data_IF_771795307862
#
_entry.id   IF_771795307862
#
_cell.length_a   1.000
_cell.length_b   1.000
_cell.length_c   1.000
_cell.angle_alpha   90.00
_cell.angle_beta   90.00
_cell.angle_gamma   90.00
#
_symmetry.space_group_name_H-M   'P 1'
#
loop_
_entity.id
_entity.type
_entity.pdbx_description
1 polymer ?
#
# COMPACT_ATOMS: atom_id res chain seq x y z
N UNK A 1 43.42 -9.61 -26.70
CA UNK A 1 43.49 -9.75 -25.47
C UNK A 1 42.47 -10.85 -26.23
N UNK A 2 42.46 -11.96 -25.92
CA UNK A 2 41.34 -13.22 -25.98
C UNK A 2 40.58 -13.49 -25.13
N UNK A 3 39.55 -12.74 -24.49
CA UNK A 3 38.48 -13.14 -23.67
C UNK A 3 37.82 -14.47 -23.73
N UNK A 4 38.19 -14.80 -22.97
CA UNK A 4 37.53 -16.38 -22.60
C UNK A 4 36.28 -16.43 -22.31
N UNK A 5 35.46 -16.88 -23.41
CA UNK A 5 33.79 -16.40 -22.93
C UNK A 5 33.79 -17.92 -21.72
N UNK A 6 34.08 -18.63 -21.56
CA UNK A 6 33.67 -19.84 -20.60
C UNK A 6 34.55 -19.15 -19.30
N UNK A 7 35.28 -18.11 -18.77
CA UNK A 7 35.83 -17.71 -17.70
C UNK A 7 34.56 -17.68 -16.76
N UNK A 8 34.33 -17.74 -15.62
CA UNK A 8 33.84 -18.12 -14.77
C UNK A 8 34.19 -16.34 -13.38
N UNK A 9 32.89 -15.59 -13.94
CA UNK A 9 32.73 -14.42 -13.01
C UNK A 9 32.02 -14.08 -11.72
N UNK A 10 32.54 -13.53 -10.65
CA UNK A 10 31.31 -13.53 -9.55
C UNK A 10 30.21 -11.96 -10.07
N UNK A 11 29.64 -11.88 -10.17
CA UNK A 11 28.43 -10.84 -10.34
C UNK A 11 27.91 -10.70 -8.84
N UNK A 12 28.25 -9.32 -8.00
CA UNK A 12 27.83 -9.05 -6.90
C UNK A 12 26.88 -8.11 -7.05
N UNK A 13 25.50 -7.89 -6.50
CA UNK A 13 24.54 -7.23 -6.64
C UNK A 13 24.33 -6.57 -5.50
N UNK A 14 24.60 -5.12 -5.04
CA UNK A 14 24.23 -5.01 -3.88
C UNK A 14 23.06 -3.72 -3.88
N UNK A 15 21.75 -3.70 -4.00
CA UNK A 15 20.84 -2.78 -3.84
C UNK A 15 19.69 -2.60 -2.42
N UNK A 16 19.98 -0.85 -2.32
CA UNK A 16 19.11 -0.36 -1.23
C UNK A 16 17.62 -1.44 -0.98
N UNK A 17 18.14 -1.24 0.27
CA UNK A 17 16.48 -2.45 0.62
C UNK A 17 16.60 -4.11 1.02
N UNK A 18 17.80 -4.32 0.11
CA UNK A 18 17.93 -5.88 0.60
C UNK A 18 18.43 -6.66 2.05
N UNK A 19 17.92 -7.30 2.34
CA UNK A 19 18.39 -7.92 3.46
C UNK A 19 20.10 -8.67 3.55
N UNK A 20 20.13 -8.77 2.09
CA UNK A 20 21.78 -9.72 2.39
C UNK A 20 22.16 -9.34 0.64
N UNK A 21 23.58 -8.67 0.06
CA UNK A 21 24.03 -8.85 -0.82
C UNK A 21 23.45 -10.13 -2.04
N UNK A 22 23.34 -10.13 -2.82
CA UNK A 22 23.18 -10.90 -4.00
C UNK A 22 24.32 -11.34 -4.70
N UNK A 23 25.04 -12.64 -4.71
CA UNK A 23 26.63 -12.60 -5.35
C UNK A 23 26.30 -14.18 -6.08
N UNK A 24 26.49 -13.95 -7.47
CA UNK A 24 26.56 -15.24 -8.68
C UNK A 24 27.51 -15.55 -9.28
N UNK A 25 28.44 -16.68 -9.41
CA UNK A 25 29.11 -16.79 -10.11
C UNK A 25 28.31 -17.14 -11.30
N UNK A 26 28.78 -16.48 -12.73
CA UNK A 26 28.53 -16.88 -14.30
C UNK A 26 29.81 -16.55 -14.68
N UNK A 27 29.35 -17.27 -15.83
CA UNK A 27 30.61 -17.30 -17.05
C UNK A 27 30.54 -15.89 -17.97
N UNK A 28 31.61 -15.57 -18.46
CA UNK A 28 31.69 -13.98 -18.87
C UNK A 28 30.21 -13.93 -20.36
N UNK A 29 30.10 -15.31 -20.83
CA UNK A 29 29.16 -15.43 -22.01
C UNK A 29 28.14 -14.93 -21.29
N UNK A 30 26.98 -15.80 -20.00
CA UNK A 30 26.45 -15.58 -19.84
C UNK A 30 25.99 -14.01 -19.01
N UNK A 31 27.06 -12.91 -18.53
CA UNK A 31 27.25 -11.56 -17.71
C UNK A 31 27.00 -11.07 -19.00
N UNK A 32 27.69 -11.27 -20.23
CA UNK A 32 27.15 -10.69 -21.51
C UNK A 32 26.08 -10.99 -22.06
N UNK A 33 25.35 -12.10 -22.23
CA UNK A 33 23.91 -11.79 -22.49
C UNK A 33 23.01 -11.35 -21.69
N UNK A 34 22.85 -11.34 -20.05
CA UNK A 34 22.93 -10.14 -18.87
C UNK A 34 22.66 -8.86 -19.26
N UNK A 35 23.70 -8.24 -19.51
CA UNK A 35 23.95 -6.64 -20.15
C UNK A 35 23.17 -6.56 -21.20
N UNK A 36 23.03 -7.38 -22.01
CA UNK A 36 22.22 -6.96 -23.22
C UNK A 36 20.86 -6.88 -22.91
N UNK A 37 20.60 -8.29 -22.19
CA UNK A 37 19.07 -7.75 -21.50
C UNK A 37 18.65 -6.58 -20.67
N UNK A 38 19.64 -6.19 -20.31
CA UNK A 38 19.42 -5.19 -19.27
C UNK A 38 19.49 -4.07 -20.24
N UNK A 39 20.23 -3.37 -21.45
CA UNK A 39 20.52 -2.64 -22.21
C UNK A 39 18.80 -2.73 -23.04
N UNK A 40 18.48 -3.71 -23.25
CA UNK A 40 17.15 -3.78 -24.23
C UNK A 40 15.89 -3.34 -23.21
N UNK A 41 15.85 -3.86 -21.95
CA UNK A 41 15.15 -3.51 -20.98
C UNK A 41 15.30 -1.26 -21.05
N UNK A 42 16.09 -1.41 -20.81
CA UNK A 42 16.82 0.37 -20.47
C UNK A 42 15.81 1.39 -21.77
N UNK A 43 16.45 0.67 -23.16
CA UNK A 43 15.63 0.88 -24.58
C UNK A 43 13.82 1.21 -24.52
N UNK A 44 13.59 0.34 -23.29
CA UNK A 44 11.80 -0.26 -23.35
C UNK A 44 11.26 0.97 -22.17
N UNK A 45 12.69 1.29 -21.49
CA UNK A 45 12.24 2.57 -20.18
C UNK A 45 11.91 4.36 -21.64
N UNK A 46 12.53 3.94 -22.48
CA UNK A 46 13.15 5.18 -22.64
C UNK A 46 11.47 5.65 -23.76
N UNK A 47 11.29 4.39 -24.06
CA UNK A 47 9.70 4.68 -24.95
C UNK A 47 8.42 4.30 -24.37
N UNK A 48 8.87 4.19 -22.88
CA UNK A 48 7.36 3.98 -22.29
C UNK A 48 6.51 5.30 -21.78
N UNK A 49 5.60 5.44 -22.18
CA UNK A 49 4.77 6.49 -21.52
C UNK A 49 5.08 6.61 -20.15
N UNK A 50 5.70 7.90 -19.39
CA UNK A 50 5.70 8.11 -18.00
C UNK A 50 4.69 7.01 -17.50
N UNK A 51 5.57 6.40 -16.70
CA UNK A 51 4.95 5.44 -15.42
C UNK A 51 3.66 5.94 -15.10
N UNK A 52 2.05 5.81 -14.50
CA UNK A 52 1.20 6.51 -14.41
C UNK A 52 1.18 7.04 -12.93
N UNK A 53 1.48 8.25 -13.16
CA UNK A 53 1.53 8.59 -11.84
C UNK A 53 0.86 8.53 -10.74
N UNK A 54 1.47 8.32 -9.31
CA UNK A 54 0.37 7.31 -8.59
C UNK A 54 -0.74 8.38 -8.46
N UNK A 55 -2.19 7.95 -8.88
CA UNK A 55 -2.79 8.13 -8.50
C UNK A 55 -3.47 8.82 -7.70
N UNK A 56 -3.77 10.23 -7.86
CA UNK A 56 -3.89 11.31 -6.23
C UNK A 56 -5.55 10.24 -5.55
N UNK A 57 -5.19 10.03 -4.37
CA UNK A 57 -6.21 9.71 -3.09
C UNK A 57 -7.17 10.08 -3.54
N UNK A 58 -8.16 9.26 -3.35
CA UNK A 58 -9.68 9.84 -3.67
C UNK A 58 -10.03 11.04 -2.50
N UNK A 59 -10.72 11.95 -2.82
CA UNK A 59 -11.37 12.99 -1.94
C UNK A 59 -12.29 12.30 -1.37
N UNK A 60 -11.93 12.60 0.30
CA UNK A 60 -13.32 12.03 0.96
C UNK A 60 -14.61 12.04 0.39
N UNK A 61 -15.30 12.94 -0.14
CA UNK A 61 -16.17 13.38 -0.74
C UNK A 61 -16.53 11.89 -2.05
N UNK A 62 -15.15 11.58 -2.81
CA UNK A 62 -15.34 11.03 -3.93
C UNK A 62 -15.87 10.11 -3.07
N UNK A 63 -14.91 8.86 -1.97
CA UNK A 63 -14.29 8.09 -1.08
C UNK A 63 -15.82 7.28 -0.32
N UNK A 64 -16.35 8.30 -0.28
CA UNK A 64 -17.45 7.88 0.96
C UNK A 64 -19.08 8.98 0.53
N UNK A 65 -18.90 9.03 -0.81
CA UNK A 65 -20.17 9.00 -1.02
C UNK A 65 -21.49 8.64 -1.21
N UNK A 66 -21.08 7.12 -0.89
CA UNK A 66 -22.15 5.77 -0.98
C UNK A 66 -22.47 5.89 0.89
N UNK A 67 -21.09 6.20 1.43
CA UNK A 67 -21.24 5.30 2.50
C UNK A 67 -22.17 5.39 3.22
N UNK A 68 -23.02 4.83 4.20
CA UNK A 68 -24.35 4.61 5.49
C UNK A 68 -23.97 5.86 5.85
N UNK A 69 -24.65 6.32 7.16
CA UNK A 69 -24.15 7.26 8.09
C UNK A 69 -23.52 7.04 9.08
N UNK A 70 -22.79 8.01 9.55
CA UNK A 70 -22.25 7.84 10.85
C UNK A 70 -22.48 6.89 11.90
N UNK A 71 -23.96 7.19 12.40
CA UNK A 71 -24.64 6.38 13.41
C UNK A 71 -24.79 5.15 13.33
N UNK A 72 -25.19 4.72 12.12
CA UNK A 72 -25.31 3.32 11.17
C UNK A 72 -24.27 2.77 11.37
N UNK A 73 -22.94 2.91 11.05
CA UNK A 73 -21.95 2.30 10.92
C UNK A 73 -21.45 2.00 12.41
N UNK A 74 -21.46 2.95 13.38
CA UNK A 74 -20.93 2.86 14.73
C UNK A 74 -21.74 1.64 15.00
N UNK A 75 -23.34 2.06 15.31
CA UNK A 75 -23.55 0.67 15.84
C UNK A 75 -23.45 -0.76 15.22
N UNK A 76 -23.49 -0.28 13.90
CA UNK A 76 -22.47 -1.97 12.87
C UNK A 76 -21.27 -2.01 13.68
N UNK A 77 -20.38 -1.66 13.78
CA UNK A 77 -18.93 -1.83 14.27
C UNK A 77 -19.40 -2.32 15.60
N UNK A 78 -19.85 -1.16 16.43
CA UNK A 78 -20.43 -1.92 17.78
C UNK A 78 -20.73 -3.39 17.76
N UNK A 79 -21.83 -3.86 16.89
CA UNK A 79 -22.50 -4.81 17.31
C UNK A 79 -21.40 -5.82 16.82
N UNK A 80 -20.91 -5.56 15.89
CA UNK A 80 -19.43 -7.26 15.25
C UNK A 80 -18.54 -7.16 16.64
N UNK A 81 -18.22 -6.61 17.33
CA UNK A 81 -17.34 -6.22 18.21
C UNK A 81 -17.60 -6.79 19.43
N UNK A 82 -19.31 -7.19 19.63
CA UNK A 82 -19.66 -7.79 20.67
C UNK A 82 -18.91 -9.06 21.54
N UNK A 83 -18.07 -9.51 22.37
CA UNK A 83 -17.66 -10.57 22.15
C UNK A 83 -16.63 -11.47 21.70
N UNK A 84 -15.93 -10.23 21.18
CA UNK A 84 -14.64 -10.02 20.35
C UNK A 84 -13.47 -9.02 20.88
N UNK A 85 -12.96 -9.42 22.67
CA UNK A 85 -12.54 -8.30 22.70
C UNK A 85 -10.70 -8.38 22.09
N UNK A 86 -10.18 -9.04 21.29
CA UNK A 86 -9.14 -8.71 20.76
C UNK A 86 -9.58 -8.65 18.98
N UNK A 87 -9.48 -7.43 18.37
CA UNK A 87 -10.19 -7.21 16.92
C UNK A 87 -9.06 -7.97 15.86
N UNK A 88 -8.31 -8.47 16.23
CA UNK A 88 -7.67 -9.81 15.40
C UNK A 88 -8.72 -11.07 14.71
N UNK A 89 -9.69 -10.98 15.57
CA UNK A 89 -10.47 -12.38 15.40
C UNK A 89 -11.76 -10.92 14.20
N UNK A 90 -11.67 -10.29 14.14
CA UNK A 90 -12.30 -9.39 12.78
C UNK A 90 -11.48 -8.79 11.64
N UNK A 91 -12.39 -9.67 10.18
CA UNK A 91 -11.71 -9.68 9.23
C UNK A 91 -11.77 -8.58 8.30
N UNK A 92 -10.47 -8.31 7.47
CA UNK A 92 -10.41 -7.05 6.63
C UNK A 92 -11.49 -5.80 6.98
N UNK A 93 -12.83 -6.66 5.84
CA UNK A 93 -14.15 -5.92 5.87
C UNK A 93 -14.46 -4.89 7.23
N UNK A 94 -14.09 -5.48 8.65
CA UNK A 94 -14.77 -5.03 9.43
C UNK A 94 -13.50 -4.04 10.08
N UNK A 95 -12.49 -3.87 9.43
CA UNK A 95 -11.57 -2.82 9.97
C UNK A 95 -11.60 -1.84 8.72
N UNK A 96 -11.57 -2.14 7.71
CA UNK A 96 -11.98 -1.15 6.72
C UNK A 96 -13.17 -0.51 7.00
N UNK A 97 -14.39 -0.92 7.52
CA UNK A 97 -15.49 -0.01 7.52
C UNK A 97 -15.33 0.95 9.49
N UNK A 98 -14.59 0.77 9.55
CA UNK A 98 -14.68 0.83 11.25
C UNK A 98 -13.25 1.82 10.66
N UNK A 99 -12.43 2.03 10.19
CA UNK A 99 -11.02 2.61 9.78
C UNK A 99 -12.08 3.93 8.61
N UNK A 100 -12.87 3.56 7.90
CA UNK A 100 -13.37 4.65 7.11
C UNK A 100 -14.45 5.42 7.84
N UNK A 101 -15.12 4.59 8.89
CA UNK A 101 -15.97 5.86 10.04
C UNK A 101 -15.31 6.53 11.00
N UNK A 102 -14.07 6.04 11.28
CA UNK A 102 -13.36 6.75 11.72
C UNK A 102 -12.76 8.14 11.36
N UNK A 103 -12.60 7.84 10.26
CA UNK A 103 -11.78 9.07 9.20
C UNK A 103 -12.69 10.24 8.80
N UNK A 104 -14.31 9.43 8.51
CA UNK A 104 -15.42 10.57 8.46
C UNK A 104 -15.92 11.41 9.85
N UNK A 105 -15.57 10.63 10.73
CA UNK A 105 -15.30 11.52 11.96
C UNK A 105 -14.61 12.47 12.36
N UNK A 106 -13.25 12.11 12.03
CA UNK A 106 -12.20 12.99 12.25
C UNK A 106 -12.69 13.98 11.10
N UNK A 107 -13.02 14.12 9.83
CA UNK A 107 -12.57 14.93 8.98
C UNK A 107 -14.19 16.11 9.26
N UNK A 108 -15.07 15.52 10.41
CA UNK A 108 -16.04 16.59 10.97
C UNK A 108 -15.58 17.04 11.80
N UNK A 109 -15.12 16.89 12.49
CA UNK A 109 -13.93 17.21 13.69
C UNK A 109 -13.01 18.82 13.00
N UNK A 110 -12.35 18.12 12.59
CA UNK A 110 -11.44 19.40 11.33
C UNK A 110 -12.38 20.03 10.73
N UNK A 111 -13.44 19.79 10.34
CA UNK A 111 -14.03 20.77 9.71
C UNK A 111 -14.98 21.72 11.05
N UNK A 112 -14.78 21.65 12.20
CA UNK A 112 -15.29 22.10 13.11
C UNK A 112 -13.80 23.10 13.99
N UNK A 113 -13.24 22.82 13.43
CA UNK A 113 -11.30 22.88 13.95
C UNK A 113 -11.35 22.21 15.55
N UNK A 114 -11.88 21.26 15.53
CA UNK A 114 -11.42 20.03 16.79
C UNK A 114 -10.78 19.47 16.14
N UNK A 115 -9.35 19.63 16.66
CA UNK A 115 -8.62 18.44 16.63
C UNK A 115 -8.10 17.87 17.63
N UNK A 116 -8.35 16.26 17.82
CA UNK A 116 -8.54 15.83 18.99
C UNK A 116 -8.81 13.95 18.60
N UNK A 117 -8.95 13.09 19.42
CA UNK A 117 -8.80 11.91 19.86
C UNK A 117 -9.28 11.15 18.61
N UNK A 118 -10.18 11.88 17.70
CA UNK A 118 -11.10 11.09 16.45
C UNK A 118 -10.13 11.32 15.41
N UNK A 119 -8.94 11.94 15.33
CA UNK A 119 -8.45 12.24 13.97
C UNK A 119 -6.93 11.40 14.36
N UNK A 120 -6.53 10.88 15.71
CA UNK A 120 -5.58 9.84 16.29
C UNK A 120 -6.24 8.77 16.02
N UNK A 121 -7.71 8.31 16.45
CA UNK A 121 -7.99 6.87 16.11
C UNK A 121 -8.19 7.10 14.74
N UNK A 122 -8.63 7.63 13.72
CA UNK A 122 -8.78 7.35 12.30
C UNK A 122 -7.48 6.79 11.45
N UNK A 123 -5.95 7.05 12.34
CA UNK A 123 -4.88 7.06 11.68
C UNK A 123 -4.71 5.71 12.36
N UNK A 124 -5.11 5.78 13.75
CA UNK A 124 -4.39 4.06 13.84
C UNK A 124 -5.40 3.33 13.47
N UNK A 125 -6.23 3.38 12.97
CA UNK A 125 -7.21 2.37 12.28
C UNK A 125 -6.79 2.27 10.88
N UNK A 126 -6.50 3.18 10.44
CA UNK A 126 -5.79 3.39 9.10
C UNK A 126 -4.61 2.49 9.22
N UNK A 127 -3.35 2.60 9.78
CA UNK A 127 -2.31 1.59 10.53
C UNK A 127 -2.84 0.16 10.58
N UNK A 128 -3.69 0.36 11.42
CA UNK A 128 -3.71 -1.41 11.38
C UNK A 128 -4.44 -2.15 10.02
N UNK A 129 -5.17 -1.39 9.25
CA UNK A 129 -5.78 -1.80 7.83
C UNK A 129 -4.52 -1.82 6.92
N UNK A 130 -3.24 -1.10 7.42
CA UNK A 130 -2.14 -1.37 6.43
C UNK A 130 -1.82 -2.63 6.84
N UNK A 131 -1.27 -2.91 8.05
CA UNK A 131 -0.68 -4.14 8.33
C UNK A 131 -1.54 -5.18 8.12
N UNK A 132 -2.68 -4.74 8.39
CA UNK A 132 -3.75 -6.43 7.54
C UNK A 132 -3.47 -6.68 6.23
N UNK A 133 -2.83 -5.30 5.59
CA UNK A 133 -3.00 -5.77 3.75
C UNK A 133 -1.94 -6.12 3.46
N UNK A 134 -0.62 -5.92 4.41
CA UNK A 134 0.79 -5.85 4.14
C UNK A 134 1.01 -5.01 3.27
N UNK A 135 0.84 -3.50 3.56
CA UNK A 135 0.88 -2.45 2.24
C UNK A 135 2.09 -1.72 3.38
N UNK A 136 3.15 -2.09 3.75
CA UNK A 136 3.90 -1.12 4.42
C UNK A 136 4.67 -0.18 3.46
N UNK A 137 5.15 1.12 4.26
CA UNK A 137 5.45 2.37 2.72
C UNK A 137 4.49 2.80 2.26
N UNK A 138 3.33 2.95 2.66
CA UNK A 138 2.27 3.74 2.73
C UNK A 138 2.65 5.55 3.55
N UNK A 139 2.70 5.90 2.96
CA UNK A 139 2.69 7.57 3.77
C UNK A 139 1.84 8.31 4.39
N UNK A 140 0.37 7.84 3.45
CA UNK A 140 -0.92 8.59 3.77
C UNK A 140 -2.01 7.38 4.05
N UNK A 141 -1.84 6.63 6.02
CA UNK A 141 -3.28 5.98 5.82
C UNK A 141 -3.83 6.42 5.68
N UNK A 142 -4.49 7.66 6.08
CA UNK A 142 -6.32 7.63 5.79
C UNK A 142 -6.39 7.86 4.16
N UNK A 143 -5.42 8.22 3.61
CA UNK A 143 -5.62 8.29 2.31
C UNK A 143 -5.75 7.53 1.59
N UNK A 144 -5.07 6.03 2.22
CA UNK A 144 -5.02 4.43 1.57
C UNK A 144 -6.78 4.05 2.01
N UNK A 145 -6.93 4.66 3.21
CA UNK A 145 -8.50 3.98 3.43
C UNK A 145 -9.70 4.34 2.85
N UNK A 146 -9.45 5.50 2.28
CA UNK A 146 -10.48 6.34 1.10
C UNK A 146 -10.32 5.03 -0.05
N UNK A 147 -9.60 5.22 -0.69
CA UNK A 147 -8.92 4.17 -1.78
C UNK A 147 -9.37 2.98 -1.57
N UNK A 148 -9.56 2.18 -0.60
CA UNK A 148 -9.54 0.73 -0.10
C UNK A 148 -11.07 1.01 -0.09
N UNK A 149 -11.87 1.85 0.52
CA UNK A 149 -13.21 1.79 0.90
C UNK A 149 -13.61 2.10 -0.51
N UNK A 150 -13.36 3.12 -1.68
CA UNK A 150 -13.90 3.14 -2.66
C UNK A 150 -14.16 2.13 -3.58
N UNK A 151 -13.14 1.60 -3.59
CA UNK A 151 -12.74 0.50 -4.54
C UNK A 151 -13.64 -1.18 -3.73
N UNK A 152 -13.81 -1.49 -2.50
CA UNK A 152 -14.93 -1.82 -1.97
C UNK A 152 -16.55 -1.76 -2.42
N UNK A 153 -16.30 -0.39 -1.83
CA UNK A 153 -17.91 0.10 -2.35
C UNK A 153 -18.75 -0.45 -3.58
N UNK A 154 -17.59 0.14 -4.40
CA UNK A 154 -17.82 -0.46 -5.91
C UNK A 154 -18.04 -1.82 -6.60
N UNK A 155 -17.54 -2.44 -5.46
CA UNK A 155 -17.52 -3.79 -5.55
C UNK A 155 -18.66 -4.77 -4.92
N UNK A 156 -19.03 -3.94 -3.99
CA UNK A 156 -20.74 -4.56 -2.68
C UNK A 156 -21.87 -4.57 -4.35
#
# INVERSE_FOLDING_TARGET
MDINPDEVVTVELDCEGWTEPYARDITRRQLGELLLQLDDMSDATDNADPAPQPLPWPTPEEAYATAPCIPSEIGWTAYHSVGRPTGALLGREFWLRKAAVLDRVALKDEAREVFGDACEAATDAARHLLDIDHAEGITDPRGYVRQQYALWAKNQ
#
